data_IF_646906339872
#
_entry.id   IF_646906339872
#
_cell.length_a   1.000
_cell.length_b   1.000
_cell.length_c   1.000
_cell.angle_alpha   90.00
_cell.angle_beta   90.00
_cell.angle_gamma   90.00
#
_symmetry.space_group_name_H-M   'P 1'
#
loop_
_entity.id
_entity.type
_entity.pdbx_description
1 polymer ?
#
# COMPACT_ATOMS: atom_id res chain seq x y z
N UNK A 1 1.33 0.92 6.05
CA UNK A 1 1.21 2.09 6.46
C UNK A 1 0.33 3.29 5.66
N UNK A 2 0.19 4.13 6.34
CA UNK A 2 -1.07 5.21 5.47
C UNK A 2 -1.40 5.64 6.86
N UNK A 3 -2.99 6.34 7.17
CA UNK A 3 -3.93 7.16 7.63
C UNK A 3 -4.74 6.54 8.38
N UNK A 4 -5.31 7.38 8.93
CA UNK A 4 -6.93 6.49 10.28
C UNK A 4 -7.24 4.98 9.33
N UNK A 5 -7.66 5.22 7.83
CA UNK A 5 -8.15 3.88 7.49
C UNK A 5 -7.39 2.99 6.97
N UNK A 6 -5.98 3.19 7.44
CA UNK A 6 -5.14 1.53 7.37
C UNK A 6 -4.95 1.89 8.90
N UNK A 7 -4.78 2.30 9.92
CA UNK A 7 -4.98 2.09 11.00
C UNK A 7 -5.98 1.22 11.85
N UNK A 8 -6.83 1.39 10.86
CA UNK A 8 -8.19 0.68 11.52
C UNK A 8 -9.76 1.15 12.18
N UNK A 9 -8.96 2.33 11.82
CA UNK A 9 -10.32 3.15 12.26
C UNK A 9 -12.08 2.60 11.59
N UNK A 10 -12.70 2.66 12.66
CA UNK A 10 -13.92 2.18 12.49
C UNK A 10 -14.79 1.03 12.34
N UNK A 11 -12.85 -0.04 13.00
CA UNK A 11 -13.31 -1.36 13.48
C UNK A 11 -13.45 -1.46 15.16
N UNK A 12 -13.93 -2.80 15.42
CA UNK A 12 -14.30 -2.83 16.26
C UNK A 12 -13.38 -3.27 17.57
N UNK A 13 -12.28 -4.00 16.74
CA UNK A 13 -11.08 -4.42 17.38
C UNK A 13 -9.56 -4.60 16.52
N UNK A 14 -8.61 -4.33 16.87
CA UNK A 14 -7.47 -4.27 15.37
C UNK A 14 -7.45 -5.81 14.83
N UNK A 15 -8.66 -6.91 15.26
CA UNK A 15 -8.54 -8.57 14.59
C UNK A 15 -9.46 -7.96 13.08
N UNK A 16 -10.15 -6.84 13.12
CA UNK A 16 -10.85 -6.57 12.06
C UNK A 16 -10.35 -5.21 11.21
N UNK A 17 -9.06 -4.59 10.97
CA UNK A 17 -8.26 -4.15 10.91
C UNK A 17 -7.66 -4.93 9.72
N UNK A 18 -7.26 -4.07 8.61
CA UNK A 18 -6.88 -4.27 7.48
C UNK A 18 -5.10 -5.27 7.85
N UNK A 19 -4.73 -4.84 8.25
CA UNK A 19 -3.22 -5.26 8.81
C UNK A 19 -3.65 -6.71 9.48
N UNK A 20 -4.13 -7.14 10.52
CA UNK A 20 -4.75 -8.44 10.54
C UNK A 20 -5.33 -9.13 10.17
N UNK A 21 -6.39 -8.88 9.26
CA UNK A 21 -7.26 -9.44 7.98
C UNK A 21 -6.08 -10.17 7.20
N UNK A 22 -5.18 -9.15 6.63
CA UNK A 22 -4.41 -9.07 5.99
C UNK A 22 -2.63 -10.32 6.15
N UNK A 23 -2.17 -10.35 7.26
CA UNK A 23 -1.92 -11.54 8.09
C UNK A 23 -2.34 -12.85 8.67
N UNK A 24 -3.99 -12.61 8.58
CA UNK A 24 -4.71 -13.94 8.77
C UNK A 24 -4.73 -14.66 7.24
N UNK A 25 -5.03 -13.68 6.12
CA UNK A 25 -5.12 -14.50 4.83
C UNK A 25 -4.08 -15.06 4.21
N UNK A 26 -2.52 -14.66 4.83
CA UNK A 26 -1.53 -14.89 4.32
C UNK A 26 -1.45 -16.31 4.90
N UNK A 27 -1.59 -16.28 6.66
CA UNK A 27 -1.72 -18.10 7.09
C UNK A 27 -2.14 -18.74 6.68
N UNK A 28 -3.76 -18.50 6.13
CA UNK A 28 -4.58 -19.26 5.59
C UNK A 28 -3.78 -19.86 4.23
N UNK A 29 -3.30 -18.79 3.34
CA UNK A 29 -2.76 -19.61 1.71
C UNK A 29 -2.15 -20.56 2.34
N UNK A 30 -0.70 -20.20 3.10
CA UNK A 30 0.14 -21.04 3.68
C UNK A 30 -0.44 -22.82 3.97
N UNK A 31 -1.42 -22.61 4.67
CA UNK A 31 -2.34 -23.60 5.44
C UNK A 31 -2.98 -24.67 4.04
N UNK A 32 -3.70 -23.60 2.64
CA UNK A 32 -4.30 -24.30 1.86
C UNK A 32 -3.27 -25.21 1.02
N UNK A 33 -1.88 -23.79 0.73
CA UNK A 33 -0.61 -24.70 0.30
C UNK A 33 -0.52 -26.18 0.33
N UNK A 34 -0.35 -26.31 1.43
CA UNK A 34 -0.20 -27.81 2.57
C UNK A 34 -1.10 -28.54 2.42
N UNK A 35 -2.50 -28.25 2.28
CA UNK A 35 -3.91 -29.15 2.28
C UNK A 35 -3.66 -29.35 0.94
N UNK A 36 -4.28 -29.00 -0.02
CA UNK A 36 -4.25 -28.49 -1.58
C UNK A 36 -2.99 -28.03 -2.38
N UNK A 37 -1.41 -28.82 -1.95
CA UNK A 37 -0.65 -28.67 -3.17
C UNK A 37 -0.88 -28.85 -4.37
N UNK A 38 -2.56 -29.51 -4.90
CA UNK A 38 -2.65 -30.03 -6.62
C UNK A 38 -3.14 -28.66 -6.93
N UNK A 39 -3.74 -27.09 -5.97
CA UNK A 39 -4.24 -26.19 -6.15
C UNK A 39 -3.68 -24.98 -6.86
N UNK A 40 -2.29 -25.27 -6.94
CA UNK A 40 -0.99 -24.39 -6.93
C UNK A 40 -0.10 -25.48 -8.18
N UNK A 41 0.95 -24.04 -8.94
CA UNK A 41 2.10 -24.62 -9.47
C UNK A 41 3.38 -25.38 -9.35
N UNK A 42 3.37 -26.71 -9.95
CA UNK A 42 4.28 -27.49 -8.75
C UNK A 42 5.78 -26.86 -8.72
N UNK A 43 6.58 -27.79 -7.90
CA UNK A 43 7.92 -26.76 -7.55
C UNK A 43 8.50 -27.37 -8.84
N UNK A 44 8.11 -28.27 -9.52
CA UNK A 44 8.84 -28.38 -10.41
C UNK A 44 8.41 -28.82 -11.89
N UNK A 45 8.33 -27.45 -13.01
CA UNK A 45 7.22 -28.04 -14.17
C UNK A 45 7.32 -29.62 -14.53
N UNK A 46 6.44 -29.91 -15.13
CA UNK A 46 6.35 -31.58 -16.05
C UNK A 46 6.98 -31.19 -17.40
N UNK A 47 7.41 -32.32 -17.84
CA UNK A 47 8.61 -32.32 -19.24
C UNK A 47 7.25 -32.33 -19.95
N UNK A 48 6.11 -32.28 -20.30
CA UNK A 48 5.66 -32.80 -20.98
C UNK A 48 4.26 -31.39 -21.62
N UNK A 49 4.72 -30.87 -22.69
CA UNK A 49 4.28 -29.68 -23.24
C UNK A 49 2.49 -29.13 -22.93
N UNK A 50 1.99 -30.20 -22.85
CA UNK A 50 0.45 -30.09 -22.23
C UNK A 50 -0.12 -30.06 -21.21
N UNK A 51 0.97 -30.88 -20.10
CA UNK A 51 0.93 -30.89 -18.62
C UNK A 51 1.29 -29.58 -18.12
N UNK A 52 2.88 -28.95 -19.13
CA UNK A 52 3.17 -27.68 -18.50
C UNK A 52 2.55 -26.72 -18.49
N UNK A 53 2.03 -26.48 -19.61
CA UNK A 53 0.81 -25.09 -20.17
C UNK A 53 -0.53 -25.17 -18.46
N UNK A 54 -1.18 -26.21 -18.52
CA UNK A 54 -1.86 -26.49 -17.81
C UNK A 54 -1.32 -25.96 -16.41
N UNK A 55 -0.12 -26.38 -15.64
CA UNK A 55 0.26 -26.07 -14.19
C UNK A 55 0.50 -24.91 -14.57
N UNK A 56 1.33 -24.07 -15.51
CA UNK A 56 1.33 -22.55 -15.39
C UNK A 56 0.20 -21.77 -15.39
N UNK A 57 -1.31 -22.40 -15.43
CA UNK A 57 -1.94 -21.78 -15.55
C UNK A 57 -2.42 -21.56 -13.68
N UNK A 58 -2.15 -22.00 -12.99
CA UNK A 58 -2.54 -22.54 -11.48
C UNK A 58 -1.74 -21.55 -10.65
N UNK A 59 -2.11 -20.86 -9.93
CA UNK A 59 -1.87 -20.06 -9.16
C UNK A 59 -0.31 -20.14 -8.86
N UNK A 60 0.57 -19.26 -8.33
CA UNK A 60 1.87 -19.57 -7.82
C UNK A 60 2.20 -19.87 -6.31
N UNK A 61 2.71 -20.66 -5.67
CA UNK A 61 2.99 -20.90 -4.15
C UNK A 61 3.64 -19.61 -3.63
N UNK A 62 3.40 -19.25 -2.79
CA UNK A 62 4.19 -18.16 -1.63
C UNK A 62 5.31 -18.98 -1.16
N UNK A 63 6.20 -18.22 -1.09
CA UNK A 63 7.04 -19.10 -0.09
C UNK A 63 7.00 -19.61 1.48
N UNK A 64 7.13 -20.50 1.84
CA UNK A 64 6.95 -20.75 3.15
C UNK A 64 7.56 -20.48 4.20
N UNK A 65 6.98 -19.96 5.50
CA UNK A 65 7.80 -18.96 6.54
C UNK A 65 6.46 -18.62 7.34
N UNK A 66 6.99 -17.98 8.39
CA UNK A 66 6.16 -17.17 9.05
C UNK A 66 5.70 -15.45 8.99
N UNK A 67 4.67 -15.33 8.21
CA UNK A 67 4.40 -13.97 7.71
C UNK A 67 4.19 -13.41 8.65
N UNK A 68 4.38 -11.91 8.79
CA UNK A 68 3.81 -11.09 9.97
C UNK A 68 3.69 -9.33 9.78
N UNK A 69 2.34 -9.15 9.42
CA UNK A 69 2.06 -7.74 9.52
C UNK A 69 2.38 -6.55 10.48
N UNK A 70 3.43 -6.02 9.94
CA UNK A 70 3.52 -4.99 11.09
C UNK A 70 2.35 -3.49 10.61
N UNK A 71 1.21 -3.03 11.54
CA UNK A 71 0.68 -2.05 11.31
C UNK A 71 1.34 -0.94 11.36
N UNK A 72 1.83 0.25 10.71
CA UNK A 72 2.45 1.04 11.08
C UNK A 72 1.88 2.76 10.29
N UNK A 73 0.78 2.25 10.36
CA UNK A 73 -0.42 3.88 9.87
C UNK A 73 -0.61 4.07 11.25
N UNK A 74 -0.52 5.86 10.92
CA UNK A 74 -1.23 6.76 12.12
C UNK A 74 -1.80 7.64 11.52
N UNK A 75 -3.50 8.01 12.08
CA UNK A 75 -4.17 9.07 11.79
C UNK A 75 -3.89 10.30 11.17
N UNK A 76 -4.37 10.75 10.59
CA UNK A 76 -4.11 11.96 9.75
C UNK A 76 -2.69 12.21 9.12
N UNK A 77 -2.03 11.09 8.98
CA UNK A 77 -0.62 11.17 8.04
C UNK A 77 -0.48 11.17 6.56
N UNK A 78 -0.31 12.44 6.06
CA UNK A 78 0.24 12.46 4.60
C UNK A 78 1.11 11.61 4.13
N UNK A 79 1.32 11.81 2.60
CA UNK A 79 2.55 10.64 2.40
C UNK A 79 4.22 11.60 2.74
N UNK A 80 4.06 12.66 3.07
CA UNK A 80 5.25 13.35 4.35
C UNK A 80 5.98 12.57 5.30
N UNK A 81 4.54 12.45 6.53
CA UNK A 81 4.58 12.11 6.91
C UNK A 81 5.06 10.11 6.91
N UNK A 82 4.55 9.77 6.48
CA UNK A 82 4.96 8.53 5.84
C UNK A 82 6.29 8.25 5.36
N UNK A 83 7.09 9.03 4.88
CA UNK A 83 8.42 9.32 4.08
C UNK A 83 9.00 9.52 5.17
N UNK A 84 8.96 10.39 6.38
CA UNK A 84 9.46 10.43 7.81
C UNK A 84 9.72 8.85 8.49
N UNK A 85 8.42 8.57 8.34
CA UNK A 85 8.06 7.36 9.82
C UNK A 85 8.90 6.28 8.90
N UNK A 86 8.71 5.85 7.41
CA UNK A 86 9.49 4.66 6.79
C UNK A 86 11.07 5.07 7.04
N UNK A 87 11.69 6.76 6.93
CA UNK A 87 12.92 6.66 7.16
C UNK A 87 13.42 6.66 8.54
N UNK A 88 12.84 6.57 9.13
CA UNK A 88 13.43 7.40 10.63
C UNK A 88 12.99 6.14 11.62
N UNK A 89 11.99 5.08 11.38
CA UNK A 89 11.31 3.34 12.31
C UNK A 89 11.10 2.91 11.51
N UNK A 90 10.22 2.46 10.57
CA UNK A 90 9.87 1.07 9.98
C UNK A 90 11.09 0.39 9.27
N UNK A 91 11.84 1.35 8.27
CA UNK A 91 13.13 0.69 7.98
C UNK A 91 13.77 -0.38 8.63
N UNK A 92 14.29 0.01 10.27
CA UNK A 92 14.89 -0.62 10.84
C UNK A 92 14.34 -2.07 11.32
N UNK A 93 13.28 -2.48 11.06
CA UNK A 93 12.21 -3.65 10.79
C UNK A 93 13.03 -4.72 9.94
N UNK A 94 13.62 -3.82 8.88
CA UNK A 94 13.97 -4.69 7.54
C UNK A 94 12.75 -5.63 7.02
N UNK A 95 12.03 -4.64 6.72
CA UNK A 95 10.72 -5.51 5.87
C UNK A 95 10.97 -5.85 4.46
N UNK A 96 10.06 -6.83 4.01
CA UNK A 96 10.25 -7.66 2.61
C UNK A 96 9.39 -6.66 1.72
N UNK A 97 8.48 -6.57 2.20
CA UNK A 97 7.44 -5.45 1.39
C UNK A 97 7.10 -4.16 2.31
N UNK A 98 6.43 -3.30 2.02
CA UNK A 98 6.53 -1.77 2.52
C UNK A 98 4.60 -1.56 1.60
N UNK A 99 4.05 -1.81 2.27
CA UNK A 99 1.87 -1.31 1.99
C UNK A 99 2.05 0.04 2.16
N UNK A 100 0.85 1.03 1.91
CA UNK A 100 1.26 2.05 1.95
C UNK A 100 -0.05 2.34 1.29
N UNK A 101 -1.08 2.64 2.02
CA UNK A 101 -2.59 2.89 1.46
C UNK A 101 -2.96 4.29 1.91
N UNK A 102 -3.01 5.66 1.18
CA UNK A 102 -3.38 7.12 1.33
C UNK A 102 -3.51 7.72 0.12
N UNK A 103 -3.33 8.84 -0.09
CA UNK A 103 -4.01 10.08 -1.08
C UNK A 103 -5.04 10.71 -0.18
N UNK A 104 -5.69 10.64 0.13
CA UNK A 104 -6.67 11.12 1.05
C UNK A 104 -6.28 12.97 1.52
N UNK A 105 -5.26 12.21 2.59
CA UNK A 105 -4.90 13.25 3.49
C UNK A 105 -4.03 14.30 2.26
N UNK A 106 -3.26 13.26 1.48
CA UNK A 106 -2.41 14.20 0.57
C UNK A 106 -3.22 15.07 -0.69
N UNK A 107 -4.72 14.85 -0.90
CA UNK A 107 -5.29 15.49 -1.59
C UNK A 107 -5.91 16.81 -0.22
N UNK A 108 -6.05 16.56 0.61
CA UNK A 108 -6.68 17.82 2.04
C UNK A 108 -5.94 18.03 2.17
N UNK A 109 -4.16 18.05 2.04
CA UNK A 109 -2.80 19.10 2.73
C UNK A 109 -2.89 20.43 1.52
N UNK A 110 -2.99 21.47 1.89
CA UNK A 110 -2.70 22.14 1.09
C UNK A 110 -1.36 21.92 0.55
N UNK A 111 -1.05 22.55 -0.98
CA UNK A 111 0.14 22.30 -1.82
C UNK A 111 0.98 22.87 -1.04
N UNK A 112 1.42 24.00 -0.09
CA UNK A 112 2.44 24.84 0.44
C UNK A 112 2.76 24.04 1.72
N UNK A 113 1.93 22.90 2.09
CA UNK A 113 2.54 22.18 3.10
C UNK A 113 2.99 20.71 3.05
N UNK A 114 4.85 20.63 3.47
CA UNK A 114 5.28 19.41 3.03
C UNK A 114 4.94 17.74 3.93
N UNK A 115 4.18 18.55 5.14
CA UNK A 115 3.50 17.40 6.11
C UNK A 115 2.03 17.79 7.08
N UNK A 116 1.45 16.82 7.60
CA UNK A 116 0.81 17.26 8.46
C UNK A 116 1.64 17.54 9.74
N UNK A 117 1.11 18.16 10.16
CA UNK A 117 1.06 18.26 11.97
C UNK A 117 0.58 17.69 12.74
N UNK A 118 0.99 17.11 13.30
CA UNK A 118 0.40 15.88 14.87
C UNK A 118 0.34 17.19 15.72
N UNK A 119 -1.09 16.62 16.84
CA UNK A 119 -1.55 17.76 17.61
C UNK A 119 -0.51 16.46 18.81
N UNK A 120 0.31 17.74 19.47
CA UNK A 120 1.42 17.33 21.32
C UNK A 120 0.00 17.13 21.73
N UNK A 121 -0.39 15.27 21.73
CA UNK A 121 -1.36 14.71 22.93
C UNK A 121 -0.13 14.60 23.67
N UNK A 122 -0.33 14.97 24.93
CA UNK A 122 0.86 14.48 25.98
C UNK A 122 0.23 12.78 25.83
N UNK A 123 -0.77 13.21 26.13
CA UNK A 123 -1.57 11.21 26.29
C UNK A 123 -0.97 10.66 25.47
N UNK A 124 -0.33 10.48 24.54
CA UNK A 124 0.05 9.10 23.61
C UNK A 124 1.51 9.11 23.33
N UNK A 125 2.22 9.98 23.95
CA UNK A 125 3.85 9.94 23.19
C UNK A 125 5.10 10.38 24.16
N UNK A 126 4.42 9.78 25.66
CA UNK A 126 5.27 10.03 26.75
C UNK A 126 7.17 9.40 26.43
N UNK A 127 7.20 8.42 25.35
CA UNK A 127 8.50 7.95 25.35
C UNK A 127 8.56 8.01 23.68
N UNK A 128 8.01 8.80 22.86
CA UNK A 128 8.79 8.37 21.57
C UNK A 128 9.58 9.87 21.22
N UNK A 129 8.77 10.78 21.42
CA UNK A 129 9.32 12.29 20.80
C UNK A 129 10.90 12.01 21.15
N UNK A 130 10.97 11.90 22.30
CA UNK A 130 12.90 11.96 23.04
C UNK A 130 13.43 11.02 22.13
N UNK A 131 13.78 9.73 21.54
CA UNK A 131 13.67 8.68 20.92
C UNK A 131 14.10 9.26 19.41
N UNK A 132 12.97 10.29 18.98
CA UNK A 132 12.99 10.40 17.46
C UNK A 132 13.65 11.57 17.84
N UNK A 133 13.78 12.86 17.86
CA UNK A 133 14.65 13.85 17.97
C UNK A 133 16.42 12.98 18.36
N UNK A 134 16.53 12.45 19.24
CA UNK A 134 17.85 11.83 19.46
C UNK A 134 18.18 10.94 18.03
N UNK A 135 17.35 10.47 17.41
CA UNK A 135 17.93 9.72 16.50
C UNK A 135 17.67 10.43 15.14
N UNK A 136 17.38 11.35 14.81
CA UNK A 136 17.27 12.49 14.13
C UNK A 136 18.99 13.32 14.07
N UNK A 137 18.79 14.10 14.84
CA UNK A 137 19.95 14.47 15.71
C UNK A 137 21.63 13.49 15.01
N UNK A 138 21.30 12.05 15.15
CA UNK A 138 22.45 11.40 14.65
C UNK A 138 22.79 11.40 13.05
N UNK A 139 21.38 11.52 12.52
CA UNK A 139 21.84 11.16 11.08
C UNK A 139 22.02 12.85 10.23
N UNK A 140 21.81 13.96 10.73
CA UNK A 140 22.16 15.08 10.27
C UNK A 140 23.31 15.84 10.36
N UNK A 141 24.22 15.25 10.98
CA UNK A 141 25.89 15.71 10.70
C UNK A 141 26.10 15.79 8.58
N UNK A 142 27.04 17.00 8.95
CA UNK A 142 26.53 18.06 7.81
C UNK A 142 26.28 17.14 6.47
N UNK A 143 24.66 17.13 6.04
CA UNK A 143 24.11 17.27 4.51
C UNK A 143 23.38 18.37 4.23
N UNK A 144 24.31 19.31 3.96
CA UNK A 144 23.85 20.86 3.82
C UNK A 144 22.59 20.76 2.50
N UNK A 145 21.45 21.38 3.10
CA UNK A 145 20.76 22.35 2.43
C UNK A 145 19.70 21.65 0.87
N UNK A 146 20.65 19.90 0.72
CA UNK A 146 19.93 19.48 -0.23
C UNK A 146 18.93 18.20 -0.36
N UNK A 147 19.16 17.73 0.54
CA UNK A 147 18.44 16.56 1.12
C UNK A 147 16.79 17.34 1.25
N UNK A 148 15.50 16.20 0.36
CA UNK A 148 14.41 17.09 0.91
C UNK A 148 13.70 16.64 2.34
N UNK A 149 14.35 15.44 2.31
CA UNK A 149 14.21 14.34 4.18
C UNK A 149 14.69 15.33 4.61
N UNK A 150 15.64 16.19 4.84
CA UNK A 150 16.12 16.84 6.06
C UNK A 150 15.21 18.69 6.32
N UNK A 151 14.78 18.70 5.16
CA UNK A 151 13.65 19.50 5.07
C UNK A 151 12.62 19.67 5.87
N UNK A 152 12.21 18.29 5.14
CA UNK A 152 10.45 17.68 5.67
C UNK A 152 10.62 17.56 7.34
N UNK A 153 11.61 16.93 7.87
CA UNK A 153 11.87 17.02 9.29
C UNK A 153 12.16 18.06 10.63
N UNK A 154 12.92 19.23 9.63
CA UNK A 154 12.97 20.45 10.18
C UNK A 154 11.94 21.21 10.01
N UNK A 155 11.52 21.23 9.18
CA UNK A 155 9.66 22.08 9.10
C UNK A 155 8.84 21.25 10.05
N UNK A 156 9.12 19.82 10.07
CA UNK A 156 7.70 19.21 11.02
C UNK A 156 7.79 18.46 12.71
N UNK A 157 9.01 18.58 12.64
CA UNK A 157 9.66 17.94 14.13
C UNK A 157 10.71 19.14 14.84
N UNK A 158 11.29 20.36 14.35
CA UNK A 158 12.08 20.65 15.09
C UNK A 158 11.23 22.30 15.18
N UNK A 159 10.42 23.07 14.73
CA UNK A 159 9.45 23.80 14.99
C UNK A 159 8.17 23.60 15.92
N UNK A 160 7.95 23.17 16.98
CA UNK A 160 6.74 23.26 17.79
C UNK A 160 6.47 24.76 17.94
N UNK A 161 5.31 24.97 17.04
CA UNK A 161 4.27 25.88 16.87
C UNK A 161 3.83 26.07 17.58
N UNK A 162 2.83 26.69 18.38
CA UNK A 162 1.60 26.99 19.59
C UNK A 162 0.43 26.12 18.26
N UNK A 163 0.01 24.53 18.38
CA UNK A 163 -1.20 24.24 17.38
C UNK A 163 -1.90 24.12 18.07
N UNK A 164 -3.47 24.38 17.98
CA UNK A 164 -4.80 24.57 18.89
C UNK A 164 -5.09 22.82 17.75
N UNK A 165 -5.74 22.44 18.24
CA UNK A 165 -6.26 20.63 18.10
C UNK A 165 -6.84 20.50 17.35
N UNK A 166 -6.34 20.62 15.56
CA UNK A 166 -6.60 20.05 14.90
C UNK A 166 -6.22 18.91 14.07
N UNK A 167 -5.49 18.44 14.47
CA UNK A 167 -4.26 17.03 14.37
C UNK A 167 -4.93 15.78 14.31
N UNK A 168 -6.66 15.96 14.33
CA UNK A 168 -7.04 14.97 13.70
C UNK A 168 -8.22 15.94 12.45
N UNK A 169 -6.99 16.08 11.47
CA UNK A 169 -7.65 17.22 10.47
C UNK A 169 -8.91 17.52 9.76
N UNK A 170 -9.58 16.38 9.67
CA UNK A 170 -11.05 15.80 8.76
C UNK A 170 -11.77 15.26 9.81
N UNK A 171 -11.81 14.76 11.01
CA UNK A 171 -12.83 13.94 11.81
C UNK A 171 -14.21 14.70 12.14
N UNK A 172 -14.14 16.22 12.12
CA UNK A 172 -14.97 16.42 12.24
C UNK A 172 -15.73 17.88 11.20
N UNK A 173 -15.43 17.61 10.41
CA UNK A 173 -15.51 19.02 9.34
C UNK A 173 -16.61 18.36 8.37
N UNK A 174 -17.79 19.36 7.95
CA UNK A 174 -18.82 19.37 7.41
C UNK A 174 -18.17 19.01 6.15
N UNK A 175 -19.15 18.55 5.07
CA UNK A 175 -18.89 18.54 3.72
C UNK A 175 -18.54 20.23 3.31
N UNK A 176 -19.25 21.38 3.75
CA UNK A 176 -18.71 22.88 3.35
C UNK A 176 -17.47 23.10 3.47
N UNK A 177 -16.96 22.69 4.79
CA UNK A 177 -15.79 22.79 4.77
C UNK A 177 -14.77 21.99 4.48
N UNK A 178 -15.10 20.58 4.23
CA UNK A 178 -14.15 19.77 3.28
C UNK A 178 -14.07 20.37 1.93
N UNK A 179 -15.28 20.63 1.49
CA UNK A 179 -14.68 21.08 0.15
C UNK A 179 -14.12 22.52 0.11
N UNK A 180 -14.11 23.56 0.99
CA UNK A 180 -12.80 24.74 0.94
C UNK A 180 -11.97 24.48 1.22
N UNK A 181 -11.28 22.82 2.01
CA UNK A 181 -9.82 22.43 1.66
C UNK A 181 -9.46 21.83 0.22
N UNK A 182 -10.38 21.61 -0.03
CA UNK A 182 -9.89 20.60 -1.56
C UNK A 182 -9.38 22.07 -2.27
N UNK A 183 -8.69 21.43 -3.20
CA UNK A 183 -7.87 22.14 -4.08
C UNK A 183 -8.93 23.36 -4.65
N UNK A 184 -7.81 24.58 -4.49
CA UNK A 184 -8.93 26.18 -5.00
C UNK A 184 -8.55 26.55 -6.75
N UNK A 185 -7.32 25.82 -7.08
CA UNK A 185 -7.41 25.73 -8.57
C UNK A 185 -6.51 24.67 -9.18
N UNK A 186 -6.21 24.21 -10.37
CA UNK A 186 -5.62 23.41 -11.04
C UNK A 186 -4.08 23.60 -10.68
N UNK A 187 -3.06 24.75 -10.36
CA UNK A 187 -1.96 24.58 -10.45
C UNK A 187 -1.36 24.17 -8.75
N UNK A 188 -3.06 24.45 -7.60
CA UNK A 188 -2.81 23.97 -6.20
C UNK A 188 -2.60 22.54 -5.95
N UNK A 189 -3.55 22.01 -6.61
CA UNK A 189 -3.93 20.21 -7.31
C UNK A 189 -2.81 19.73 -7.61
N UNK A 190 -2.11 20.49 -8.48
CA UNK A 190 -0.58 19.92 -9.32
C UNK A 190 0.83 20.30 -8.57
N UNK A 191 0.20 21.42 -7.21
CA UNK A 191 1.00 21.22 -6.00
C UNK A 191 1.27 19.61 -4.96
N UNK A 192 -0.09 19.05 -4.77
CA UNK A 192 -0.47 18.36 -3.71
C UNK A 192 -0.55 16.90 -4.60
N UNK A 193 0.18 16.67 -5.84
CA UNK A 193 0.28 15.65 -6.54
C UNK A 193 1.51 15.30 -7.21
N UNK A 194 2.30 16.74 -7.03
CA UNK A 194 3.46 16.51 -6.90
C UNK A 194 4.32 16.30 -5.94
N UNK A 195 4.20 16.52 -5.01
CA UNK A 195 4.24 16.43 -3.62
C UNK A 195 4.02 14.92 -3.32
N UNK A 196 3.06 14.33 -3.13
CA UNK A 196 2.75 13.10 -3.27
C UNK A 196 3.55 12.44 -3.45
N UNK A 197 3.53 11.93 -5.41
CA UNK A 197 4.45 11.65 -5.99
C UNK A 197 5.75 12.07 -5.50
N UNK A 198 6.64 12.86 -5.69
CA UNK A 198 7.98 12.54 -4.94
C UNK A 198 8.02 12.00 -4.01
N UNK A 199 7.13 12.07 -2.72
CA UNK A 199 7.29 11.41 -1.36
C UNK A 199 7.27 9.66 -2.01
N UNK A 200 6.62 9.38 -2.63
CA UNK A 200 6.28 8.02 -2.51
C UNK A 200 7.51 7.67 -3.20
N UNK A 201 8.19 8.39 -4.67
CA UNK A 201 9.20 8.14 -5.20
C UNK A 201 10.36 7.80 -4.08
N UNK A 202 10.46 8.58 -3.30
CA UNK A 202 11.42 8.73 -1.92
C UNK A 202 11.23 7.24 -1.32
N UNK A 203 9.99 7.01 -1.10
CA UNK A 203 9.91 6.03 -0.67
C UNK A 203 10.34 4.36 -1.04
N UNK A 204 10.23 4.56 -2.61
CA UNK A 204 10.23 3.36 -3.05
C UNK A 204 12.51 3.27 -3.04
N UNK A 205 12.36 4.65 -2.94
CA UNK A 205 14.50 4.83 -3.54
C UNK A 205 14.59 4.27 -1.73
N UNK A 206 14.19 4.40 -0.94
CA UNK A 206 14.51 3.63 0.42
C UNK A 206 14.39 2.69 0.87
N UNK A 207 13.12 2.09 0.49
CA UNK A 207 12.60 0.65 0.08
C UNK A 207 13.79 0.04 -1.09
N UNK A 208 13.63 0.15 -2.30
CA UNK A 208 14.92 -0.35 -2.61
C UNK A 208 16.10 -0.69 -1.63
N UNK A 209 17.08 0.27 -1.45
CA UNK A 209 18.02 0.30 -0.63
C UNK A 209 17.96 -0.79 0.48
N UNK A 210 17.13 -0.94 1.13
CA UNK A 210 16.44 -1.96 2.34
C UNK A 210 16.51 -3.28 1.39
N UNK A 211 16.02 -3.89 0.18
CA UNK A 211 15.82 -4.57 -0.80
C UNK A 211 14.18 -5.44 -0.19
N UNK A 212 13.18 -3.73 -0.51
CA UNK A 212 11.92 -4.39 -0.11
C UNK A 212 11.31 -4.01 -1.45
N UNK A 213 10.79 -4.04 -1.29
CA UNK A 213 9.22 -3.78 -2.57
C UNK A 213 8.09 -3.12 -2.23
N UNK A 214 7.85 -2.16 -2.96
CA UNK A 214 6.38 -1.56 -2.16
C UNK A 214 5.22 -1.67 -3.52
N UNK A 215 4.00 -1.76 -2.36
CA UNK A 215 2.75 -1.50 -2.91
C UNK A 215 2.14 -0.36 -2.53
N UNK A 216 2.02 1.05 -3.62
CA UNK A 216 0.94 2.08 -3.34
C UNK A 216 -0.50 1.45 -3.60
N UNK A 217 -1.39 1.99 -2.58
CA UNK A 217 -2.73 1.86 -2.48
C UNK A 217 -3.36 3.40 -2.58
N UNK A 218 -4.09 3.52 -3.44
CA UNK A 218 -5.08 4.47 -3.36
C UNK A 218 -6.74 4.43 -2.07
N UNK A 219 -6.54 5.07 -1.08
CA UNK A 219 -7.15 4.71 0.06
C UNK A 219 -8.63 4.98 -0.54
N UNK A 220 -9.48 3.91 -0.50
CA UNK A 220 -11.19 4.10 -0.49
C UNK A 220 -11.98 5.23 -0.56
N UNK A 221 -12.91 6.14 -1.04
CA UNK A 221 -13.63 7.24 -0.51
C UNK A 221 -14.87 7.41 -1.45
N UNK A 222 -15.94 7.44 -0.76
CA UNK A 222 -16.96 7.14 -1.12
C UNK A 222 -17.92 7.40 -2.51
N UNK A 223 -17.08 8.53 -2.98
CA UNK A 223 -17.37 8.79 -4.43
C UNK A 223 -17.26 8.12 -5.31
N UNK A 224 -15.75 7.22 -5.40
CA UNK A 224 -15.41 6.06 -5.98
C UNK A 224 -16.52 4.83 -6.18
N UNK A 225 -17.91 4.64 -5.45
CA UNK A 225 -18.48 3.93 -5.20
C UNK A 225 -19.87 4.14 -6.60
N UNK A 226 -20.18 2.90 -7.38
CA UNK A 226 -21.43 3.45 -7.83
C UNK A 226 -22.55 4.16 -7.03
N UNK A 227 -23.33 5.75 -8.11
CA UNK A 227 -24.03 5.86 -6.91
C UNK A 227 -25.43 4.87 -7.04
N UNK A 228 -26.08 4.27 -8.26
CA UNK A 228 -26.90 3.18 -8.06
C UNK A 228 -26.74 2.01 -7.03
N UNK A 229 -25.48 2.09 -6.46
CA UNK A 229 -25.28 1.03 -5.46
C UNK A 229 -24.89 1.15 -3.56
N UNK A 230 -25.11 2.84 -4.02
CA UNK A 230 -25.28 3.29 -2.22
C UNK A 230 -26.77 2.59 -1.54
N UNK A 231 -26.55 2.50 -0.43
CA UNK A 231 -27.82 1.81 0.77
C UNK A 231 -28.21 3.44 1.17
N UNK A 232 -29.03 2.98 1.58
CA UNK A 232 -29.57 4.63 1.92
C UNK A 232 -28.74 4.72 3.00
N UNK A 233 -27.91 4.08 4.22
CA UNK A 233 -26.78 4.85 5.17
C UNK A 233 -25.63 5.40 4.20
N UNK A 234 -25.41 5.29 3.13
CA UNK A 234 -24.18 5.44 1.82
C UNK A 234 -25.04 6.93 1.47
N UNK A 235 -26.12 6.74 1.21
CA UNK A 235 -26.78 7.82 0.69
C UNK A 235 -27.10 9.13 1.63
N UNK A 236 -27.50 9.07 2.95
CA UNK A 236 -27.27 9.87 3.88
C UNK A 236 -25.76 10.91 3.96
N UNK A 237 -24.43 9.31 3.95
CA UNK A 237 -23.25 10.24 3.88
C UNK A 237 -23.15 10.62 2.83
N UNK A 238 -23.64 10.47 1.49
CA UNK A 238 -23.28 11.74 0.77
C UNK A 238 -24.11 12.70 0.33
N UNK A 239 -24.80 13.07 0.93
CA UNK A 239 -25.98 13.82 1.09
C UNK A 239 -25.28 14.96 2.24
N UNK A 240 -24.90 14.81 3.04
CA UNK A 240 -24.01 14.87 4.27
C UNK A 240 -23.18 16.11 3.70
N UNK A 241 -22.15 15.32 2.93
CA UNK A 241 -20.76 15.67 2.73
C UNK A 241 -21.38 16.64 1.43
N UNK A 242 -22.84 16.39 1.00
CA UNK A 242 -22.91 17.86 -0.23
C UNK A 242 -22.24 17.92 -1.77
N UNK A 243 -22.81 18.48 -2.57
CA UNK A 243 -22.35 18.12 -4.14
C UNK A 243 -20.83 18.99 -4.01
N UNK A 244 -20.74 20.38 -3.48
CA UNK A 244 -19.29 20.73 -3.85
C UNK A 244 -17.98 19.86 -3.77
N UNK A 245 -18.37 19.17 -2.40
CA UNK A 245 -17.67 18.65 -2.08
C UNK A 245 -17.24 17.06 -3.13
N UNK A 246 -18.14 16.18 -2.66
CA UNK A 246 -18.29 15.32 -3.74
C UNK A 246 -17.78 15.41 -5.40
N UNK A 247 -18.10 16.55 -6.00
CA UNK A 247 -17.45 17.03 -7.40
C UNK A 247 -16.10 16.92 -7.06
N UNK A 248 -15.26 17.91 -5.96
CA UNK A 248 -14.34 18.17 -5.76
C UNK A 248 -13.06 16.91 -5.78
N UNK A 249 -13.82 15.70 -5.15
CA UNK A 249 -12.94 14.72 -5.03
C UNK A 249 -13.34 13.92 -6.00
N UNK A 250 -14.84 13.76 -6.92
CA UNK A 250 -14.42 13.13 -8.33
C UNK A 250 -13.65 13.31 -9.47
N UNK A 251 -13.31 15.11 -9.44
CA UNK A 251 -12.70 15.37 -10.21
C UNK A 251 -11.15 15.02 -10.31
N UNK A 252 -10.53 15.32 -9.09
CA UNK A 252 -9.03 15.46 -8.35
C UNK A 252 -8.76 14.37 -7.93
N UNK A 253 -9.32 13.20 -7.14
CA UNK A 253 -8.47 12.10 -6.40
C UNK A 253 -8.11 10.75 -7.97
N UNK A 254 -8.88 11.06 -8.55
CA UNK A 254 -8.25 9.44 -9.78
C UNK A 254 -6.53 10.23 -10.14
N UNK A 255 -6.22 11.43 -10.05
CA UNK A 255 -4.70 12.02 -10.55
C UNK A 255 -3.90 11.49 -9.22
N UNK A 256 -4.36 11.10 -8.11
CA UNK A 256 -3.25 10.73 -7.26
C UNK A 256 -3.22 8.93 -7.36
N UNK A 257 -4.61 8.35 -8.42
CA UNK A 257 -4.31 6.48 -8.85
C UNK A 257 -3.50 6.77 -10.04
N UNK A 258 -3.37 7.56 -11.31
CA UNK A 258 -1.99 7.89 -11.89
C UNK A 258 -1.19 8.11 -11.23
N UNK A 259 -0.62 8.47 -10.31
CA UNK A 259 0.80 8.90 -9.91
C UNK A 259 1.22 7.86 -9.41
N UNK A 260 0.33 6.85 -8.64
CA UNK A 260 0.45 5.35 -7.80
C UNK A 260 0.85 4.51 -9.63
N UNK A 261 0.29 4.49 -10.41
CA UNK A 261 -0.03 3.81 -11.00
C UNK A 261 1.55 4.06 -12.23
N UNK A 262 1.98 5.51 -12.51
CA UNK A 262 2.63 5.93 -13.29
C UNK A 262 4.62 5.46 -12.36
N UNK A 263 3.90 5.56 -10.86
CA UNK A 263 5.25 4.96 -10.08
C UNK A 263 5.69 3.31 -10.42
N UNK A 264 4.82 2.88 -10.52
CA UNK A 264 4.42 1.16 -10.78
C UNK A 264 5.00 0.66 -12.04
N UNK A 265 4.86 2.18 -13.44
CA UNK A 265 5.68 2.05 -14.75
C UNK A 265 6.91 2.18 -14.61
N UNK A 266 7.38 3.15 -13.76
CA UNK A 266 8.67 3.57 -13.66
C UNK A 266 9.12 2.49 -12.96
N UNK A 267 8.88 1.75 -12.19
CA UNK A 267 9.70 0.08 -10.99
C UNK A 267 8.92 -0.91 -11.00
N UNK A 268 8.38 -1.42 -12.39
CA UNK A 268 7.79 -2.03 -12.62
C UNK A 268 8.32 -3.54 -11.83
N UNK A 269 9.72 -4.02 -11.18
CA UNK A 269 10.16 -4.40 -10.89
C UNK A 269 10.14 -4.69 -9.40
N UNK A 270 9.63 -3.27 -8.75
CA UNK A 270 10.02 -2.75 -7.36
C UNK A 270 8.63 -2.39 -6.97
N UNK A 271 7.79 -1.98 -7.41
CA UNK A 271 6.62 -1.49 -7.36
C UNK A 271 5.31 -1.68 -7.81
N UNK A 272 3.94 -1.93 -6.96
CA UNK A 272 3.04 -2.53 -7.89
C UNK A 272 1.92 -1.38 -6.99
N UNK A 273 1.09 -0.83 -8.18
CA UNK A 273 -0.19 0.45 -7.38
C UNK A 273 -1.38 -0.84 -7.64
N UNK A 274 -2.18 -0.25 -6.60
CA UNK A 274 -3.21 -0.82 -6.38
C UNK A 274 -4.34 0.46 -6.29
N UNK A 275 -5.80 0.33 -7.28
CA UNK A 275 -6.74 0.70 -7.80
C UNK A 275 -7.69 0.87 -6.50
N UNK A 276 -7.61 1.00 -5.30
CA UNK A 276 -8.78 0.73 -4.25
C UNK A 276 -9.52 2.33 -4.88
N UNK A 277 -9.68 3.49 -5.15
CA UNK A 277 -10.65 4.55 -5.32
C UNK A 277 -11.95 3.73 -6.38
N UNK A 278 -11.37 3.05 -6.85
CA UNK A 278 -12.76 2.64 -8.06
C UNK A 278 -13.22 1.74 -7.80
N UNK A 279 -13.58 1.35 -6.68
CA UNK A 279 -14.77 0.06 -6.41
C UNK A 279 -15.58 -0.91 -6.96
N UNK A 280 -15.42 -1.87 -7.09
CA UNK A 280 -16.01 -2.65 -8.05
C UNK A 280 -17.42 -2.77 -7.45
N UNK A 281 -18.35 -4.13 -8.05
CA UNK A 281 -19.24 -4.55 -7.64
C UNK A 281 -19.12 -5.47 -6.49
N UNK A 282 -17.82 -6.14 -5.74
CA UNK A 282 -17.43 -6.80 -5.05
C UNK A 282 -17.03 -6.22 -3.58
N UNK A 283 -17.28 -5.13 -3.76
CA UNK A 283 -17.41 -4.04 -2.35
C UNK A 283 -18.75 -4.21 -1.66
N UNK A 284 -18.84 -4.40 -0.51
CA UNK A 284 -19.99 -5.07 0.27
C UNK A 284 -20.96 -3.55 0.12
N UNK A 285 -22.38 -3.73 0.84
CA UNK A 285 -22.74 -2.74 0.87
C UNK A 285 -23.93 -2.87 2.54
N UNK A 286 -23.80 -1.94 3.19
CA UNK A 286 -22.37 -1.00 2.92
C UNK A 286 -21.12 -0.70 3.03
N UNK A 287 -20.51 0.07 2.34
CA UNK A 287 -19.35 -0.13 2.31
C UNK A 287 -18.33 0.83 3.48
N UNK A 288 -19.33 2.08 3.78
CA UNK A 288 -18.49 3.16 4.48
C UNK A 288 -19.34 3.36 5.35
N UNK A 289 -18.31 3.50 6.50
CA UNK A 289 -19.08 4.71 7.84
C UNK A 289 -19.03 5.86 7.28
N UNK A 290 -18.52 6.56 6.58
CA UNK A 290 -18.45 8.13 6.63
C UNK A 290 -16.93 8.23 5.16
N UNK A 291 -17.28 9.15 4.77
CA UNK A 291 -16.66 9.53 3.32
C UNK A 291 -15.31 8.77 3.28
N UNK A 292 -14.29 8.39 3.92
CA UNK A 292 -13.32 7.89 3.98
C UNK A 292 -12.85 6.35 5.03
N UNK A 293 -13.53 6.06 5.71
CA UNK A 293 -13.33 4.81 6.60
C UNK A 293 -14.38 3.94 5.96
N UNK A 294 -14.11 2.74 6.13
CA UNK A 294 -15.08 1.51 5.88
C UNK A 294 -15.65 1.07 6.99
N UNK A 295 -16.31 -0.20 6.56
CA UNK A 295 -17.27 -1.10 7.21
C UNK A 295 -15.74 -2.14 7.11
N UNK A 296 -16.19 -3.38 8.64
CA UNK A 296 -15.28 -4.26 8.77
C UNK A 296 -15.13 -5.24 7.37
N UNK A 297 -16.46 -5.52 7.04
CA UNK A 297 -16.39 -6.18 6.02
C UNK A 297 -15.99 -5.74 4.78
N UNK A 298 -16.05 -4.30 4.46
CA UNK A 298 -15.16 -3.54 3.21
C UNK A 298 -13.57 -3.67 3.91
N UNK A 299 -12.86 -3.46 4.66
CA UNK A 299 -11.51 -3.71 5.19
C UNK A 299 -11.21 -5.22 4.88
N UNK A 300 -12.10 -6.09 4.74
CA UNK A 300 -12.05 -7.54 4.06
C UNK A 300 -11.53 -7.29 2.86
N UNK A 301 -12.46 -6.79 2.26
CA UNK A 301 -11.92 -6.66 0.61
C UNK A 301 -11.00 -5.67 0.39
N UNK A 302 -10.32 -4.92 1.18
CA UNK A 302 -9.34 -4.07 0.71
C UNK A 302 -7.76 -5.16 1.55
N UNK A 303 -7.99 -6.26 2.41
CA UNK A 303 -6.80 -6.53 2.91
C UNK A 303 -6.61 -8.06 1.80
N UNK A 304 -8.30 -8.64 1.08
CA UNK A 304 -7.85 -9.69 0.00
C UNK A 304 -7.58 -8.93 -0.93
N UNK A 305 -7.59 -7.80 -1.75
CA UNK A 305 -6.61 -7.13 -2.85
C UNK A 305 -5.05 -6.94 -2.52
N UNK A 306 -4.96 -6.68 -1.11
CA UNK A 306 -3.40 -6.30 -0.80
C UNK A 306 -3.07 -8.03 -0.79
N UNK A 307 -3.57 -8.94 -0.19
CA UNK A 307 -3.28 -10.05 -0.31
C UNK A 307 -2.95 -10.83 -1.77
N UNK A 308 -3.75 -10.45 -2.78
CA UNK A 308 -3.60 -10.90 -3.95
C UNK A 308 -2.12 -10.42 -5.14
N UNK A 309 -2.08 -8.66 -4.33
CA UNK A 309 -0.87 -7.90 -4.54
C UNK A 309 0.18 -8.83 -4.48
N UNK A 310 0.47 -9.05 -2.99
CA UNK A 310 1.51 -9.30 -2.33
C UNK A 310 2.24 -11.75 -3.15
N UNK A 311 1.06 -12.41 -3.06
CA UNK A 311 0.44 -13.40 -3.52
C UNK A 311 1.47 -13.28 -5.27
N UNK A 312 0.87 -12.78 -6.03
CA UNK A 312 1.30 -11.86 -7.48
C UNK A 312 2.57 -11.54 -7.47
N UNK A 313 3.72 -11.03 -6.22
CA UNK A 313 4.76 -10.72 -6.43
C UNK A 313 6.06 -12.17 -6.14
N UNK A 314 7.01 -11.85 -7.46
CA UNK A 314 7.98 -12.74 -7.40
C UNK A 314 8.67 -12.84 -6.59
N UNK A 315 8.85 -11.80 -5.92
CA UNK A 315 9.71 -11.74 -4.66
C UNK A 315 9.13 -12.53 -3.62
N UNK A 316 7.69 -12.77 -3.67
CA UNK A 316 6.89 -13.69 -2.56
C UNK A 316 6.48 -15.01 -2.97
N UNK A 317 6.60 -15.78 -4.25
CA UNK A 317 6.61 -16.72 -4.65
C UNK A 317 8.06 -17.42 -4.59
N UNK A 318 7.34 -19.00 -4.83
CA UNK A 318 8.78 -19.88 -5.16
C UNK A 318 8.93 -20.12 -6.62
N UNK A 319 9.95 -19.61 -6.71
CA UNK A 319 10.93 -20.18 -8.09
C UNK A 319 10.12 -21.45 -7.93
N UNK A 320 10.18 -21.67 -9.61
CA UNK A 320 9.96 -23.34 -10.01
C UNK A 320 11.29 -23.34 -11.01
N UNK A 321 11.31 -24.98 -10.36
CA UNK A 321 12.38 -25.42 -11.16
C UNK A 321 12.11 -25.80 -12.44
N UNK A 322 12.68 -25.89 -14.03
CA UNK A 322 12.60 -26.34 -15.05
C UNK A 322 13.03 -27.99 -14.63
N UNK A 323 12.08 -29.08 -15.18
CA UNK A 323 12.56 -30.38 -15.03
C UNK A 323 13.84 -30.65 -15.60
N UNK A 324 14.47 -31.71 -15.07
CA UNK A 324 16.13 -32.36 -15.22
C UNK A 324 16.37 -32.50 -16.80
N UNK A 325 16.79 -32.29 -17.62
CA UNK A 325 17.24 -32.57 -18.76
C UNK A 325 17.64 -33.47 -18.71
N UNK A 326 16.69 -34.57 -19.65
CA UNK A 326 16.66 -35.88 -19.80
C UNK A 326 18.80 -36.35 -20.01
N UNK A 327 19.35 -37.49 -19.52
CA UNK A 327 20.70 -37.57 -20.14
C UNK A 327 20.49 -38.34 -21.14
N UNK A 328 21.60 -36.90 -22.18
CA UNK A 328 21.47 -37.78 -23.25
C UNK A 328 21.98 -39.11 -23.59
N UNK A 329 21.39 -40.47 -23.91
CA UNK A 329 21.61 -41.32 -23.87
C UNK A 329 22.85 -41.49 -24.84
N UNK A 330 24.41 -41.89 -24.69
CA UNK A 330 25.31 -41.82 -25.74
C UNK A 330 24.66 -42.88 -26.88
N UNK A 331 24.38 -42.21 -28.15
CA UNK A 331 24.55 -43.04 -29.08
C UNK A 331 25.84 -43.93 -29.49
N UNK A 332 24.63 -45.49 -29.08
CA UNK A 332 26.15 -46.63 -29.33
C UNK A 332 26.10 -46.31 -30.68
N UNK A 333 27.08 -46.04 -31.00
CA UNK A 333 27.88 -46.40 -32.75
C UNK A 333 27.72 -47.91 -32.33
N UNK A 334 26.68 -48.31 -33.10
CA UNK A 334 26.25 -49.74 -33.94
C UNK A 334 27.94 -49.88 -34.57
N UNK A 335 28.76 -50.73 -34.31
CA UNK A 335 29.82 -51.14 -35.24
C UNK A 335 29.58 -51.83 -36.09
N UNK A 336 29.49 -51.51 -37.57
CA UNK A 336 29.65 -52.27 -38.92
C UNK A 336 29.91 -53.47 -38.57
N UNK A 337 29.20 -54.12 -38.63
CA UNK A 337 29.27 -55.80 -38.85
C UNK A 337 30.05 -55.97 -40.23
N UNK A 338 31.44 -56.52 -39.77
CA UNK A 338 32.05 -56.95 -40.71
C UNK A 338 31.45 -58.36 -41.66
N UNK A 339 31.17 -58.14 -42.54
CA UNK A 339 30.25 -59.62 -43.21
C UNK A 339 31.77 -60.37 -43.94
N UNK A 340 32.12 -61.53 -43.65
CA UNK A 340 33.17 -62.08 -43.87
C UNK A 340 32.21 -63.10 -45.47
N UNK A 341 32.97 -62.60 -46.31
CA UNK A 341 32.76 -63.46 -47.66
C UNK A 341 33.49 -63.45 -48.96
#
# INVERSE_FOLDING_TARGET
>A
MGSSTAFGYGSSSNQNAIAELLEFRLKERLTQQKKSPQMYRPDILPLEEKVRAEALKKPAKIKSGNYRVINAAVPGYASGNQLAQLALQVIKYKPDLILVLNGYEDLMLSGEKTATQLPQSEEYLDDASSYLLASVNKFLQPAEKYSYLVQMLQDSVLKPQDVTQDAIVFTNKTGSELAEIAPKDQTELQHRIDRYFQNQKQIVTIATGAKADVIFATQPEITGRNPSKLTPTEGEIVTQLGRKYIQAIKDNYPRFVAANQYLANLYPKNVKALDLYHLGNNYPSPSFIDGIHLTETANDIVAEQFYYAIAASPKMQVTVKEPPKTPVTPTTKQLPVKTLD
#
